data_IF_982828137309
#
_entry.id   IF_982828137309
#
_cell.length_a   1.000
_cell.length_b   1.000
_cell.length_c   1.000
_cell.angle_alpha   90.00
_cell.angle_beta   90.00
_cell.angle_gamma   90.00
#
_symmetry.space_group_name_H-M   'P 1'
#
loop_
_entity.id
_entity.type
_entity.pdbx_description
1 polymer ?
#
# COMPACT_ATOMS: atom_id res chain seq x y z
N UNK A 1 2.12 -2.25 -6.64
CA UNK A 1 1.53 -1.30 -7.77
C UNK A 1 0.59 -2.40 -8.45
N UNK A 2 -0.91 -2.21 -7.80
CA UNK A 2 -2.15 -2.54 -8.65
C UNK A 2 -2.29 -1.63 -9.98
N UNK A 3 -2.52 -2.11 -10.82
CA UNK A 3 -3.23 -0.98 -12.18
C UNK A 3 -4.61 -1.99 -12.60
N UNK A 4 -5.53 -0.93 -12.84
CA UNK A 4 -6.51 -1.21 -13.31
C UNK A 4 -6.87 -1.45 -14.35
N UNK A 5 -5.44 -1.08 -15.77
CA UNK A 5 -5.51 -1.38 -16.80
C UNK A 5 -4.27 -2.45 -17.20
N UNK A 6 -4.84 -3.18 -18.10
CA UNK A 6 -3.94 -4.28 -18.66
C UNK A 6 -3.75 -3.91 -20.54
N UNK A 7 -2.57 -3.44 -21.50
CA UNK A 7 -2.43 -2.73 -22.55
C UNK A 7 -3.77 -1.80 -22.67
N UNK A 8 -3.77 -1.58 -21.90
CA UNK A 8 -4.83 -0.19 -22.61
C UNK A 8 -6.70 -0.59 -22.22
N UNK A 9 -7.16 -1.73 -21.75
CA UNK A 9 -8.08 -1.87 -21.56
C UNK A 9 -8.37 -1.92 -20.07
N UNK A 10 -9.22 -1.65 -19.90
CA UNK A 10 -9.56 -1.54 -17.92
C UNK A 10 -10.31 -3.45 -17.55
N UNK A 11 -9.50 -3.54 -16.86
CA UNK A 11 -9.94 -5.47 -16.10
C UNK A 11 -11.30 -5.18 -15.74
N UNK A 12 -12.00 -6.47 -16.29
CA UNK A 12 -13.32 -7.19 -15.77
C UNK A 12 -13.52 -7.21 -14.02
N UNK A 13 -14.74 -7.39 -13.76
CA UNK A 13 -14.47 -7.49 -12.48
C UNK A 13 -14.35 -9.12 -11.72
N UNK A 14 -14.27 -10.03 -13.00
CA UNK A 14 -13.67 -10.91 -12.58
C UNK A 14 -12.15 -11.61 -12.62
N UNK A 15 -11.54 -10.24 -13.22
CA UNK A 15 -9.96 -10.14 -13.52
C UNK A 15 -9.57 -9.06 -12.27
N UNK A 16 -10.48 -7.85 -12.15
CA UNK A 16 -9.70 -7.35 -10.42
C UNK A 16 -10.10 -8.22 -9.56
N UNK A 17 -11.02 -9.60 -9.09
CA UNK A 17 -11.19 -10.06 -8.31
C UNK A 17 -10.35 -11.43 -8.18
N UNK A 18 -9.45 -11.58 -8.72
CA UNK A 18 -8.33 -12.56 -9.01
C UNK A 18 -7.21 -11.66 -8.57
N UNK A 19 -7.22 -10.85 -8.78
CA UNK A 19 -6.08 -9.52 -8.26
C UNK A 19 -6.22 -9.24 -6.84
N UNK A 20 -7.52 -9.08 -6.38
CA UNK A 20 -7.55 -9.10 -4.74
C UNK A 20 -7.56 -10.28 -4.01
N UNK A 21 -8.05 -11.58 -4.46
CA UNK A 21 -7.51 -12.58 -4.07
C UNK A 21 -5.86 -12.80 -3.73
N UNK A 22 -5.18 -12.87 -4.70
CA UNK A 22 -3.56 -12.53 -4.56
C UNK A 22 -3.00 -11.81 -3.81
N UNK A 23 -3.88 -10.49 -3.41
CA UNK A 23 -3.18 -9.79 -2.45
C UNK A 23 -3.83 -9.83 -1.14
N UNK A 24 -4.65 -10.82 -1.09
CA UNK A 24 -4.90 -11.20 0.43
C UNK A 24 -4.57 -12.58 0.44
N UNK A 25 -4.15 -13.37 -0.06
CA UNK A 25 -3.08 -14.39 0.29
C UNK A 25 -1.22 -13.59 0.30
N UNK A 26 -1.31 -13.01 -0.10
CA UNK A 26 0.50 -12.45 0.07
C UNK A 26 0.39 -11.56 1.36
N UNK A 27 -0.52 -10.64 1.58
CA UNK A 27 -0.70 -10.33 2.89
C UNK A 27 -0.99 -11.32 4.06
N UNK A 28 -2.02 -12.21 4.10
CA UNK A 28 -2.07 -13.37 5.52
C UNK A 28 -0.37 -13.91 5.39
N UNK A 29 0.33 -14.14 4.38
CA UNK A 29 1.57 -14.84 4.45
C UNK A 29 2.47 -13.70 5.19
N UNK A 30 2.81 -13.00 4.86
CA UNK A 30 3.85 -11.46 5.65
C UNK A 30 2.79 -10.28 5.67
N UNK A 31 2.00 -9.90 7.27
CA UNK A 31 1.65 -9.12 7.46
C UNK A 31 2.41 -7.81 7.71
N UNK A 32 2.13 -6.64 7.12
CA UNK A 32 3.16 -5.57 7.68
C UNK A 32 3.47 -4.87 8.58
N UNK A 33 3.94 -3.93 8.91
CA UNK A 33 4.61 -3.31 10.12
C UNK A 33 2.99 -2.27 10.58
N UNK A 34 2.27 -2.30 9.80
CA UNK A 34 1.03 -1.13 10.01
C UNK A 34 1.17 0.15 9.97
N UNK A 35 2.11 0.81 9.33
CA UNK A 35 2.90 2.21 8.49
C UNK A 35 1.40 3.04 8.86
N UNK A 36 0.33 2.99 8.29
CA UNK A 36 -0.89 3.16 8.00
C UNK A 36 -1.58 3.70 9.42
N UNK A 37 -1.09 2.84 10.23
CA UNK A 37 -1.72 3.32 11.67
C UNK A 37 -1.64 4.83 12.06
N UNK A 38 -0.01 5.12 11.77
CA UNK A 38 0.71 6.58 11.81
C UNK A 38 -0.15 7.75 11.45
N UNK A 39 -1.09 8.03 10.46
CA UNK A 39 -1.77 8.57 9.85
C UNK A 39 -2.84 9.05 10.56
N UNK A 40 -3.32 8.41 12.24
CA UNK A 40 -4.41 9.00 13.12
C UNK A 40 -3.30 10.12 13.80
N UNK A 41 -2.08 10.27 13.95
CA UNK A 41 -1.56 11.22 14.79
C UNK A 41 -2.13 12.76 14.44
N UNK A 42 -1.48 13.49 15.70
CA UNK A 42 -1.54 15.08 14.82
C UNK A 42 -0.71 15.30 14.22
N UNK A 43 -1.26 16.00 13.12
CA UNK A 43 -0.66 16.32 12.04
C UNK A 43 0.94 16.92 11.81
N UNK A 44 1.92 17.84 13.29
CA UNK A 44 2.81 18.11 13.41
C UNK A 44 3.72 16.79 13.50
N UNK A 45 3.28 15.81 14.16
CA UNK A 45 3.67 14.57 14.82
C UNK A 45 3.97 13.65 13.65
N UNK A 46 2.72 13.20 12.51
CA UNK A 46 2.74 12.52 11.60
C UNK A 46 3.83 12.58 10.62
N UNK A 47 3.78 14.39 10.87
CA UNK A 47 4.95 15.12 9.79
C UNK A 47 6.02 14.78 9.97
N UNK A 48 6.83 14.51 11.19
CA UNK A 48 7.94 14.57 12.00
C UNK A 48 8.30 12.54 11.67
N UNK A 49 7.16 11.92 11.98
CA UNK A 49 7.32 10.47 11.55
C UNK A 49 7.52 9.99 10.35
N UNK A 50 6.55 10.90 9.44
CA UNK A 50 6.90 10.65 8.18
C UNK A 50 8.03 10.95 7.13
N UNK A 51 8.55 11.99 7.90
CA UNK A 51 10.02 12.84 7.24
C UNK A 51 11.45 11.81 7.39
N UNK A 52 11.50 10.95 9.17
CA UNK A 52 11.90 10.24 9.34
C UNK A 52 11.27 8.78 8.42
N UNK A 53 10.70 8.71 8.20
CA UNK A 53 10.27 6.97 7.12
C UNK A 53 11.03 7.30 5.77
N UNK A 54 11.11 8.52 5.26
CA UNK A 54 11.96 8.89 4.11
C UNK A 54 13.23 8.67 4.39
N UNK A 55 13.80 9.40 5.71
CA UNK A 55 15.47 9.20 5.59
C UNK A 55 15.91 7.78 5.93
N UNK A 56 14.65 7.07 6.52
CA UNK A 56 15.10 5.17 6.63
C UNK A 56 15.96 4.65 5.27
N UNK A 57 14.34 4.94 4.40
CA UNK A 57 14.88 4.20 3.10
C UNK A 57 13.96 4.81 1.97
N UNK A 58 14.65 5.39 1.40
CA UNK A 58 14.67 5.80 -0.49
C UNK A 58 12.96 5.31 -1.15
N UNK A 59 13.02 4.04 -1.01
CA UNK A 59 11.76 3.34 -1.11
C UNK A 59 10.56 3.78 -0.48
N UNK A 60 11.02 4.15 0.26
CA UNK A 60 9.19 4.59 1.69
C UNK A 60 8.55 5.82 0.87
N UNK A 61 9.39 6.52 0.26
CA UNK A 61 9.03 7.85 -0.50
C UNK A 61 7.77 7.59 -1.54
#
# INVERSE_FOLDING_TARGET
>A
MFDLYESNKLLTPPEILKRLEDIVQQSDQSPGLGLGALTVLPRDEWTKVRDHLYEMNEQNK
#
